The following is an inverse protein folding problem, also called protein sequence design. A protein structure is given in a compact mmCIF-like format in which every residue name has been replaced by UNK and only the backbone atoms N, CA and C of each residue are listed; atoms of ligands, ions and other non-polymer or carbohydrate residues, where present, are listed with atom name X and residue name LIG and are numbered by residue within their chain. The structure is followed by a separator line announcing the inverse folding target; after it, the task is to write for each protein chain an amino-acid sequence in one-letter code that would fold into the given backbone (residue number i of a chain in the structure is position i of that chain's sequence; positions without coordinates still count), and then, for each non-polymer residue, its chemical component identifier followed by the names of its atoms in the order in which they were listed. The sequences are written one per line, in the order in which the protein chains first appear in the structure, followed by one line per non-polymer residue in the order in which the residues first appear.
data_IF_731296441812
#
_entry.id   IF_731296441812
#
_cell.length_a   1.000
_cell.length_b   1.000
_cell.length_c   1.000
_cell.angle_alpha   90.00
_cell.angle_beta   90.00
_cell.angle_gamma   90.00
#
_symmetry.space_group_name_H-M   'P 1'
#
loop_
_entity.id
_entity.type
_entity.pdbx_description
1 polymer ?
#
# COMPACT_ATOMS: atom_id res chain seq x y z
N UNK A 1 6.64 24.59 32.22
CA UNK A 1 6.81 22.79 32.45
C UNK A 1 6.81 22.44 30.54
N UNK A 2 8.28 21.67 30.50
CA UNK A 2 8.20 21.41 28.95
C UNK A 2 6.94 20.95 28.41
N UNK A 3 6.92 21.34 27.31
CA UNK A 3 6.04 20.69 26.05
C UNK A 3 6.85 19.07 26.04
N UNK A 4 6.11 18.24 26.35
CA UNK A 4 6.58 16.85 26.02
C UNK A 4 5.08 16.27 25.10
N UNK A 5 5.83 15.26 24.03
CA UNK A 5 5.50 14.58 23.16
C UNK A 5 5.31 13.02 23.42
N UNK A 6 4.04 11.91 23.31
CA UNK A 6 4.39 10.96 23.37
C UNK A 6 4.81 10.12 22.03
N UNK A 7 5.41 8.93 22.04
CA UNK A 7 5.11 8.00 21.04
C UNK A 7 5.30 6.52 21.55
N UNK A 8 4.56 6.00 20.88
CA UNK A 8 4.12 4.68 21.27
C UNK A 8 3.31 3.78 19.87
N UNK A 9 3.66 2.37 20.08
CA UNK A 9 2.62 1.81 19.36
C UNK A 9 3.22 0.17 19.29
N UNK A 10 3.08 -0.51 18.37
CA UNK A 10 4.04 -2.09 18.31
C UNK A 10 4.06 -2.21 16.95
N UNK A 11 5.33 -2.99 16.43
CA UNK A 11 5.96 -3.65 15.19
C UNK A 11 5.36 -5.37 15.25
N UNK A 12 4.19 -6.02 14.18
CA UNK A 12 4.07 -6.73 13.85
C UNK A 12 5.08 -7.57 13.30
N UNK A 13 5.98 -8.90 14.35
CA UNK A 13 7.23 -9.68 13.16
C UNK A 13 6.64 -10.48 12.25
N UNK A 14 7.27 -10.60 11.32
CA UNK A 14 6.63 -11.55 9.98
C UNK A 14 6.52 -12.57 9.97
N UNK A 15 5.18 -13.17 9.76
CA UNK A 15 4.94 -14.47 9.75
C UNK A 15 4.88 -15.58 8.51
N UNK A 16 4.70 -15.10 7.69
CA UNK A 16 5.16 -15.86 6.34
C UNK A 16 6.38 -15.85 5.44
N UNK A 17 7.37 -16.37 6.12
CA UNK A 17 8.24 -16.64 4.92
C UNK A 17 8.64 -17.35 4.05
N UNK A 18 9.31 -16.81 2.72
CA UNK A 18 8.75 -17.75 1.55
C UNK A 18 10.01 -19.41 1.96
N UNK A 19 9.33 -20.53 2.14
CA UNK A 19 9.93 -21.79 2.40
C UNK A 19 11.23 -22.25 1.02
N UNK A 20 12.41 -21.17 1.65
CA UNK A 20 13.43 -21.84 0.51
C UNK A 20 14.30 -23.19 1.02
N UNK A 21 13.40 -23.99 0.80
CA UNK A 21 13.71 -25.19 1.61
C UNK A 21 13.62 -25.82 2.95
N UNK A 22 14.07 -24.58 4.50
CA UNK A 22 13.65 -24.45 4.96
C UNK A 22 12.08 -24.25 6.35
N UNK A 23 12.07 -25.55 7.38
CA UNK A 23 10.64 -25.60 7.80
C UNK A 23 10.14 -24.08 8.36
N UNK A 24 8.86 -23.95 8.42
CA UNK A 24 8.22 -22.33 8.12
C UNK A 24 8.60 -21.71 10.44
N UNK A 25 8.41 -23.21 11.05
CA UNK A 25 9.15 -22.85 12.46
C UNK A 25 10.10 -22.41 13.04
N UNK A 26 11.03 -22.87 11.92
CA UNK A 26 12.65 -22.51 11.97
C UNK A 26 12.98 -21.01 11.53
N UNK A 27 12.28 -20.81 10.22
CA UNK A 27 12.31 -19.34 9.95
C UNK A 27 11.72 -18.21 10.48
N UNK A 28 10.66 -18.73 11.36
CA UNK A 28 9.95 -17.56 12.68
C UNK A 28 10.46 -17.09 13.54
N UNK A 29 11.48 -18.16 14.00
CA UNK A 29 12.43 -17.99 15.08
C UNK A 29 13.59 -17.19 14.47
N UNK A 30 13.93 -17.84 13.49
CA UNK A 30 15.25 -17.22 13.30
C UNK A 30 14.71 -15.92 12.89
N UNK A 31 13.66 -15.12 12.53
CA UNK A 31 12.95 -13.78 12.11
C UNK A 31 13.13 -12.78 13.44
N UNK A 32 12.68 -14.10 14.52
CA UNK A 32 12.40 -13.12 15.61
C UNK A 32 13.82 -12.60 16.20
N UNK A 33 15.05 -13.68 16.51
CA UNK A 33 15.72 -13.77 16.89
C UNK A 33 16.92 -12.52 16.55
N UNK A 34 16.87 -12.64 14.90
CA UNK A 34 17.05 -11.27 14.10
C UNK A 34 16.55 -10.41 14.66
N UNK A 35 15.49 -9.87 14.57
CA UNK A 35 14.35 -8.91 14.99
C UNK A 35 15.60 -8.15 16.29
N UNK A 36 15.19 -9.33 17.22
CA UNK A 36 16.07 -9.09 19.01
C UNK A 36 17.31 -8.00 18.92
N UNK A 37 18.63 -9.26 17.61
CA UNK A 37 19.39 -8.35 17.63
C UNK A 37 19.83 -7.05 17.24
N UNK A 38 18.64 -6.99 16.23
CA UNK A 38 18.71 -5.63 15.64
C UNK A 38 18.14 -4.61 16.53
N UNK A 39 17.00 -5.12 17.80
CA UNK A 39 17.05 -4.12 18.57
C UNK A 39 17.72 -3.81 19.50
N UNK A 40 18.66 -4.72 20.23
CA UNK A 40 19.25 -4.84 20.79
C UNK A 40 20.53 -4.31 20.48
N UNK A 41 20.84 -3.76 19.57
CA UNK A 41 22.03 -3.23 18.91
C UNK A 41 21.56 -1.62 19.06
N UNK A 42 20.39 -1.46 19.19
CA UNK A 42 20.45 -0.19 19.90
C UNK A 42 21.17 0.57 20.89
N UNK A 43 21.66 1.59 20.47
CA UNK A 43 22.30 2.17 21.70
C UNK A 43 21.81 2.23 23.01
N UNK A 44 21.93 2.35 24.15
CA UNK A 44 21.38 1.90 25.64
C UNK A 44 20.84 3.49 26.22
N UNK A 45 21.60 4.53 25.60
CA UNK A 45 21.84 5.95 25.66
C UNK A 45 21.62 6.02 24.37
N UNK A 46 21.04 7.10 23.91
CA UNK A 46 20.96 7.97 21.93
C UNK A 46 20.94 9.39 21.97
N UNK A 47 21.85 9.71 21.07
CA UNK A 47 22.05 11.38 20.85
C UNK A 47 20.66 12.34 20.83
N UNK A 48 20.51 12.89 21.25
CA UNK A 48 18.68 13.58 20.83
C UNK A 48 18.36 13.66 19.26
N UNK A 49 17.18 13.42 18.51
CA UNK A 49 15.93 13.34 19.61
C UNK A 49 16.71 11.30 19.58
N UNK A 50 16.24 10.75 21.38
CA UNK A 50 16.80 9.34 21.43
C UNK A 50 15.56 8.53 20.51
N UNK A 51 16.31 7.76 20.46
CA UNK A 51 16.04 5.53 19.58
C UNK A 51 16.72 5.28 20.20
N UNK A 52 16.62 4.54 21.56
CA UNK A 52 17.07 3.41 22.91
C UNK A 52 16.25 2.49 22.54
N UNK A 53 17.33 0.76 23.10
CA UNK A 53 16.59 -0.22 23.00
C UNK A 53 15.59 -0.29 24.33
N UNK A 54 15.92 0.44 25.39
CA UNK A 54 14.86 0.64 26.58
C UNK A 54 13.55 1.21 26.41
N UNK A 55 13.46 1.49 25.07
CA UNK A 55 12.63 2.07 24.26
C UNK A 55 11.42 0.74 23.93
N UNK A 56 11.73 -0.54 23.55
CA UNK A 56 10.95 -1.52 23.49
C UNK A 56 10.64 -2.33 24.29
N UNK A 57 9.64 -3.75 24.18
CA UNK A 57 9.28 -4.62 24.84
C UNK A 57 8.95 -5.46 23.98
N UNK A 58 9.11 -6.68 24.58
CA UNK A 58 8.93 -8.10 23.21
C UNK A 58 8.48 -9.46 24.53
N UNK A 59 7.64 -10.22 24.08
CA UNK A 59 7.49 -11.83 24.83
C UNK A 59 9.40 -12.50 23.88
N UNK A 60 9.71 -13.32 25.00
CA UNK A 60 10.73 -13.88 24.64
C UNK A 60 10.54 -15.23 23.67
N UNK A 61 11.39 -15.22 22.60
CA UNK A 61 11.41 -16.43 20.86
C UNK A 61 10.86 -17.42 22.07
N UNK A 62 10.92 -17.61 23.00
CA UNK A 62 10.48 -19.14 23.48
C UNK A 62 9.19 -19.46 24.07
N UNK A 63 8.33 -18.22 24.23
CA UNK A 63 7.16 -18.24 24.47
C UNK A 63 5.63 -18.42 22.91
N UNK A 64 6.11 -19.57 23.20
CA UNK A 64 4.71 -19.98 21.85
C UNK A 64 3.50 -19.90 22.16
N UNK A 65 2.98 -19.00 23.22
CA UNK A 65 1.40 -19.44 23.62
C UNK A 65 1.35 -17.69 23.06
N UNK A 66 1.67 -16.79 22.90
CA UNK A 66 2.14 -15.62 22.10
C UNK A 66 1.75 -15.87 20.46
N UNK A 67 2.16 -16.80 19.47
CA UNK A 67 2.36 -16.61 18.39
C UNK A 67 1.60 -17.04 17.43
N UNK A 68 0.35 -17.35 17.30
CA UNK A 68 -0.28 -17.77 16.30
C UNK A 68 -0.83 -16.71 15.35
N UNK A 69 -0.65 -15.54 15.72
CA UNK A 69 -0.66 -14.44 14.99
C UNK A 69 0.51 -13.36 14.40
N UNK A 70 1.62 -13.57 14.92
CA UNK A 70 2.79 -13.00 14.84
C UNK A 70 3.38 -12.33 16.38
N UNK A 71 4.48 -12.28 16.37
CA UNK A 71 4.80 -11.70 18.01
C UNK A 71 5.04 -10.47 17.74
N UNK A 72 4.48 -9.27 18.65
CA UNK A 72 4.28 -7.82 18.84
C UNK A 72 5.42 -7.44 19.74
N UNK A 73 6.11 -6.77 19.08
CA UNK A 73 7.20 -6.12 19.60
C UNK A 73 6.06 -4.36 19.65
N UNK A 74 6.08 -3.84 21.36
CA UNK A 74 5.86 -3.18 21.62
C UNK A 74 6.85 -2.10 21.62
N UNK A 75 6.63 -0.66 21.35
CA UNK A 75 7.53 0.59 21.89
C UNK A 75 6.66 1.48 22.32
N UNK A 76 7.22 2.41 23.19
CA UNK A 76 6.93 4.04 23.99
C UNK A 76 7.88 4.41 24.47
N UNK A 77 7.83 6.03 23.89
CA UNK A 77 8.35 7.09 24.92
C UNK A 77 8.15 8.19 25.60
N UNK A 78 8.36 9.00 26.05
CA UNK A 78 8.06 10.51 26.21
C UNK A 78 9.27 11.02 26.06
N UNK A 79 9.19 12.03 24.90
CA UNK A 79 10.29 13.19 24.64
C UNK A 79 9.88 14.56 24.68
N UNK A 80 10.74 15.07 25.83
CA UNK A 80 10.02 16.64 25.92
C UNK A 80 11.25 17.22 24.66
N UNK A 81 10.17 17.77 24.17
CA UNK A 81 10.18 19.07 23.26
C UNK A 81 10.39 18.68 21.58
N UNK A 82 10.20 17.09 21.56
CA UNK A 82 10.07 16.21 20.60
C UNK A 82 9.55 17.05 19.15
N UNK A 83 8.35 18.06 19.72
CA UNK A 83 7.46 18.60 18.64
C UNK A 83 8.45 19.06 17.54
N UNK A 84 9.47 20.00 17.56
CA UNK A 84 10.42 20.25 16.96
C UNK A 84 11.50 19.70 16.15
N UNK A 85 11.57 18.43 16.96
CA UNK A 85 12.84 17.27 15.88
C UNK A 85 12.09 15.94 15.79
N UNK A 86 10.61 16.04 15.76
CA UNK A 86 9.87 14.81 14.96
C UNK A 86 10.67 13.97 14.37
N UNK A 87 10.94 15.49 12.91
CA UNK A 87 11.27 14.50 12.13
C UNK A 87 12.75 13.74 12.02
N UNK A 88 13.12 14.06 12.65
CA UNK A 88 14.80 13.46 13.13
C UNK A 88 14.61 12.13 13.97
N UNK A 89 13.58 12.08 14.67
CA UNK A 89 13.25 11.31 15.28
C UNK A 89 12.66 9.72 14.45
N UNK A 90 11.45 10.55 13.26
CA UNK A 90 10.88 9.75 12.79
C UNK A 90 11.97 8.90 11.51
N UNK A 91 13.06 9.82 11.35
CA UNK A 91 13.95 9.55 10.45
C UNK A 91 14.75 8.06 10.61
N UNK A 92 15.31 8.32 12.26
CA UNK A 92 15.92 7.28 12.79
C UNK A 92 14.74 6.35 13.29
N UNK A 93 13.61 6.13 13.70
CA UNK A 93 13.04 5.15 13.98
C UNK A 93 12.35 4.34 12.53
N UNK A 94 12.48 5.57 11.37
CA UNK A 94 12.27 4.62 9.86
C UNK A 94 12.92 3.71 9.60
N UNK A 95 14.67 4.05 9.76
CA UNK A 95 16.07 3.56 9.60
C UNK A 95 15.67 2.41 10.17
N UNK A 96 15.54 2.15 11.55
CA UNK A 96 15.31 0.58 12.63
C UNK A 96 14.00 -0.02 11.71
N UNK A 97 12.80 0.64 11.31
CA UNK A 97 11.99 -0.61 10.51
C UNK A 97 12.40 -1.56 9.29
N UNK A 98 13.09 -0.55 8.36
CA UNK A 98 13.92 -1.03 7.31
C UNK A 98 14.65 -2.33 7.87
N UNK A 99 15.35 -2.20 8.75
CA UNK A 99 15.95 -3.46 9.29
C UNK A 99 15.11 -4.56 10.26
N UNK A 100 14.22 -4.64 9.99
CA UNK A 100 13.52 -5.74 10.66
C UNK A 100 12.49 -6.13 9.92
N UNK A 101 12.54 -7.45 10.11
CA UNK A 101 11.29 -8.29 9.47
C UNK A 101 9.99 -8.67 9.98
N UNK A 102 9.18 -7.25 9.75
CA UNK A 102 7.67 -7.15 10.09
C UNK A 102 6.90 -6.75 8.74
N UNK A 103 5.57 -7.65 9.57
CA UNK A 103 4.10 -7.39 8.44
C UNK A 103 3.62 -6.05 8.95
N UNK A 104 3.42 -5.41 9.98
CA UNK A 104 3.25 -4.37 9.82
C UNK A 104 3.88 -3.23 11.21
N UNK A 105 4.02 -2.29 10.87
CA UNK A 105 4.55 -1.35 12.18
C UNK A 105 3.22 -0.35 12.63
N UNK A 106 2.43 -0.17 13.63
CA UNK A 106 2.05 0.61 13.83
C UNK A 106 2.42 2.16 14.85
N UNK A 107 2.74 3.43 14.89
CA UNK A 107 2.85 4.19 15.44
C UNK A 107 2.05 5.38 15.87
N UNK A 108 1.89 5.87 16.95
CA UNK A 108 1.24 7.21 17.00
C UNK A 108 2.15 8.23 17.94
N UNK A 109 1.69 8.99 17.98
CA UNK A 109 2.62 10.44 17.92
C UNK A 109 1.43 11.25 18.31
N UNK A 110 1.25 11.95 19.59
CA UNK A 110 0.68 12.83 20.43
C UNK A 110 1.86 13.85 20.69
N UNK A 111 1.67 14.82 20.23
CA UNK A 111 2.05 15.95 19.78
C UNK A 111 1.50 16.98 21.65
N UNK A 112 2.37 18.23 21.50
CA UNK A 112 1.95 18.75 23.13
C UNK A 112 0.74 19.72 22.91
N UNK A 113 0.30 20.34 22.01
CA UNK A 113 -0.34 20.65 21.24
C UNK A 113 -1.79 20.43 20.73
N UNK A 114 -1.45 18.93 19.83
CA UNK A 114 -2.91 18.39 19.07
C UNK A 114 -3.08 17.06 19.22
N UNK A 115 -3.92 17.07 18.82
CA UNK A 115 -4.47 15.48 18.62
C UNK A 115 -3.52 14.14 18.39
N UNK A 116 -3.38 12.99 18.81
CA UNK A 116 -2.57 12.12 17.95
C UNK A 116 -2.86 11.92 16.70
N UNK A 117 -1.50 11.69 16.30
CA UNK A 117 -1.57 11.29 14.88
C UNK A 117 -1.05 9.98 14.70
N UNK A 118 -1.71 8.98 13.67
CA UNK A 118 -1.34 7.70 13.52
C UNK A 118 -0.70 7.28 12.09
N UNK A 119 -0.01 6.24 12.55
CA UNK A 119 1.36 6.16 11.21
C UNK A 119 1.68 4.86 10.71
N UNK A 120 0.91 3.98 10.27
CA UNK A 120 1.57 2.47 9.35
C UNK A 120 2.21 2.52 8.50
N UNK A 121 3.17 1.25 8.90
CA UNK A 121 3.70 0.90 7.23
C UNK A 121 2.98 -0.72 7.48
N UNK A 122 2.64 -1.14 5.78
CA UNK A 122 2.32 -2.36 6.20
C UNK A 122 2.79 -3.21 4.61
N UNK A 123 3.03 -4.41 4.85
CA UNK A 123 3.87 -5.26 4.09
C UNK A 123 3.03 -4.84 2.82
N UNK A 124 3.36 -4.85 1.33
CA UNK A 124 2.67 -4.68 0.26
C UNK A 124 2.14 -6.30 0.13
N UNK A 125 0.79 -6.53 -0.45
CA UNK A 125 0.27 -7.98 -0.41
C UNK A 125 1.32 -8.83 -0.96
N UNK A 126 1.70 -8.32 -1.94
CA UNK A 126 2.81 -9.77 -2.58
C UNK A 126 4.12 -9.45 -2.26
N UNK A 127 4.47 -8.88 -1.66
CA UNK A 127 6.08 -8.65 -0.70
C UNK A 127 6.20 -10.39 0.05
N UNK A 128 6.85 -11.09 -0.79
CA UNK A 128 7.60 -12.31 -0.40
C UNK A 128 8.54 -12.43 -0.10
N UNK A 129 9.18 -12.60 1.34
CA UNK A 129 10.83 -11.78 1.66
C UNK A 129 11.12 -13.23 2.25
N UNK A 130 12.39 -13.57 1.48
CA UNK A 130 13.44 -14.77 1.77
C UNK A 130 14.03 -14.80 3.59
N UNK A 131 14.11 -14.87 4.02
CA UNK A 131 15.16 -14.38 5.57
C UNK A 131 16.36 -14.51 5.16
N UNK A 132 17.03 -13.72 5.48
CA UNK A 132 18.65 -14.07 4.95
C UNK A 132 19.17 -12.97 6.45
N UNK A 133 20.03 -13.91 7.08
CA UNK A 133 20.79 -13.54 8.59
C UNK A 133 21.93 -12.49 7.88
N UNK A 134 22.27 -12.12 6.48
CA UNK A 134 23.17 -11.13 6.71
C UNK A 134 22.75 -9.30 6.13
N UNK A 135 21.34 -9.69 5.55
CA UNK A 135 20.74 -8.67 4.69
C UNK A 135 19.66 -8.28 5.64
N UNK A 136 19.71 -7.12 5.57
CA UNK A 136 18.17 -6.46 5.78
C UNK A 136 16.78 -6.57 4.75
N UNK A 137 15.64 -6.80 5.24
CA UNK A 137 14.55 -7.20 4.29
C UNK A 137 14.54 -6.31 3.51
N UNK A 138 14.53 -6.55 2.26
CA UNK A 138 13.80 -6.15 0.96
C UNK A 138 12.33 -5.89 0.82
N UNK A 139 11.30 -5.28 2.06
CA UNK A 139 10.68 -5.07 2.32
C UNK A 139 9.96 -3.75 1.64
N UNK A 140 9.52 -3.91 0.41
CA UNK A 140 8.57 -3.15 -0.15
C UNK A 140 7.31 -2.79 1.08
N UNK A 141 6.88 -1.26 1.73
CA UNK A 141 5.95 -0.94 2.56
C UNK A 141 4.97 -0.02 1.72
N UNK A 142 3.86 -0.37 2.35
CA UNK A 142 2.26 0.47 2.20
C UNK A 142 2.44 1.47 2.97
N UNK A 143 2.53 2.80 2.83
CA UNK A 143 1.97 3.75 4.47
C UNK A 143 0.80 4.85 3.96
N UNK A 144 0.44 4.42 5.56
CA UNK A 144 -0.25 5.19 5.64
C UNK A 144 -0.57 5.89 7.41
N UNK A 145 -1.20 7.02 6.93
CA UNK A 145 -0.91 8.13 7.80
C UNK A 145 -2.46 9.34 8.18
N UNK A 146 -2.78 9.58 9.36
CA UNK A 146 -3.99 10.34 9.70
C UNK A 146 -3.35 12.07 9.70
N UNK A 147 -2.33 12.00 9.66
CA UNK A 147 -1.80 13.12 8.83
C UNK A 147 -1.99 13.64 7.83
N UNK A 148 -2.80 15.09 7.87
CA UNK A 148 -3.06 15.24 6.50
C UNK A 148 -1.86 15.89 5.80
N UNK A 149 -1.98 16.26 4.52
CA UNK A 149 -0.49 16.31 3.97
C UNK A 149 0.28 17.57 3.97
N UNK A 150 -0.29 18.57 4.49
CA UNK A 150 0.44 20.11 4.89
C UNK A 150 1.30 19.60 6.12
N UNK A 151 0.17 18.94 7.23
CA UNK A 151 1.01 18.62 8.45
C UNK A 151 2.21 17.47 8.13
N UNK A 152 1.90 16.78 7.56
CA UNK A 152 3.13 15.86 7.09
C UNK A 152 4.34 16.81 6.17
N UNK A 153 4.14 17.70 5.57
CA UNK A 153 4.94 18.41 5.01
C UNK A 153 6.08 19.59 5.76
N UNK A 154 4.91 19.79 6.85
CA UNK A 154 5.49 20.64 7.98
C UNK A 154 6.05 19.79 8.88
N UNK A 155 5.88 18.72 9.36
CA UNK A 155 6.40 17.88 10.72
C UNK A 155 7.27 17.27 10.47
N UNK A 156 7.37 16.39 8.88
CA UNK A 156 8.45 15.78 8.54
C UNK A 156 8.72 15.66 7.44
N UNK A 157 9.22 16.40 6.56
CA UNK A 157 9.51 17.14 5.08
C UNK A 157 10.16 15.78 4.53
N UNK A 158 10.71 15.48 4.97
CA UNK A 158 12.35 14.36 4.67
C UNK A 158 11.71 13.15 4.68
N UNK A 159 10.62 12.92 5.07
CA UNK A 159 10.41 11.44 5.48
C UNK A 159 10.31 10.19 4.75
N UNK A 160 9.80 9.26 5.21
CA UNK A 160 9.02 8.20 4.55
C UNK A 160 9.95 7.18 3.04
N UNK A 161 11.32 7.03 3.62
CA UNK A 161 12.23 6.38 2.92
C UNK A 161 12.75 7.40 2.04
N UNK A 162 13.05 8.90 2.42
CA UNK A 162 12.83 10.58 1.89
C UNK A 162 11.83 10.47 0.78
N UNK A 163 10.48 10.03 1.37
CA UNK A 163 9.88 10.43 -0.05
C UNK A 163 9.67 9.74 -0.94
N UNK A 164 9.98 8.23 -0.98
CA UNK A 164 10.20 7.71 -2.35
C UNK A 164 10.92 8.54 -3.10
N UNK A 165 11.57 9.22 -2.94
CA UNK A 165 13.03 9.75 -3.89
C UNK A 165 12.27 10.61 -5.06
N UNK A 166 12.41 12.34 -4.70
CA UNK A 166 12.79 13.18 -5.35
C UNK A 166 10.90 13.49 -6.62
N UNK A 167 9.92 12.43 -6.27
CA UNK A 167 8.43 12.38 -7.22
C UNK A 167 8.68 11.91 -8.51
N UNK A 168 10.37 12.02 -8.97
CA UNK A 168 10.27 12.05 -10.35
C UNK A 168 11.98 12.44 -10.04
N UNK A 169 13.04 11.01 -10.82
CA UNK A 169 13.11 11.45 -12.20
C UNK A 169 12.11 10.88 -12.95
N UNK A 170 11.14 9.89 -12.66
CA UNK A 170 10.27 9.98 -13.57
C UNK A 170 8.96 9.72 -12.97
N UNK A 171 8.08 10.45 -12.10
CA UNK A 171 6.59 11.11 -12.52
C UNK A 171 6.44 12.31 -13.66
N UNK A 172 7.78 13.06 -14.19
CA UNK A 172 7.90 14.11 -14.83
C UNK A 172 7.71 13.29 -16.84
N UNK A 173 8.52 12.10 -16.24
CA UNK A 173 8.34 10.98 -17.48
C UNK A 173 7.18 10.15 -17.52
N UNK A 174 6.15 10.49 -16.91
CA UNK A 174 4.85 10.35 -17.59
C UNK A 174 4.48 8.83 -16.98
N UNK A 175 4.64 8.53 -15.55
CA UNK A 175 3.50 7.40 -14.76
C UNK A 175 2.62 8.30 -13.78
N UNK A 176 1.46 8.65 -14.88
CA UNK A 176 -0.04 9.13 -14.34
C UNK A 176 0.04 7.52 -13.50
N UNK A 177 -0.84 7.53 -11.98
CA UNK A 177 -1.29 6.46 -11.94
C UNK A 177 -2.29 6.27 -13.09
N UNK A 178 -2.46 5.90 -13.96
CA UNK A 178 -2.72 3.81 -14.58
C UNK A 178 -4.32 4.16 -13.78
N UNK A 179 -5.22 4.69 -13.94
CA UNK A 179 -6.65 4.64 -12.70
C UNK A 179 -6.80 2.78 -13.15
N UNK A 180 -6.56 2.34 -12.10
CA UNK A 180 -7.23 1.02 -12.26
C UNK A 180 -8.66 0.67 -12.02
N UNK A 181 -9.06 0.36 -12.78
CA UNK A 181 -10.73 0.13 -13.15
C UNK A 181 -11.30 -1.44 -12.98
N UNK A 182 -12.19 -1.16 -12.54
CA UNK A 182 -13.35 -2.56 -12.25
C UNK A 182 -14.00 -2.08 -13.30
N UNK A 183 -13.95 -3.72 -14.28
CA UNK A 183 -15.35 -3.44 -15.32
C UNK A 183 -16.34 -4.58 -15.11
N UNK A 184 -17.44 -4.58 -14.60
CA UNK A 184 -18.82 -5.03 -14.23
C UNK A 184 -19.87 -5.08 -15.56
N UNK A 185 -20.43 -6.24 -15.94
CA UNK A 185 -21.31 -6.36 -16.87
C UNK A 185 -22.53 -6.92 -15.57
N UNK A 186 -23.09 -5.64 -16.06
CA UNK A 186 -24.36 -5.50 -15.01
C UNK A 186 -25.66 -6.56 -15.92
N UNK A 187 -25.72 -5.99 -16.98
CA UNK A 187 -26.95 -7.32 -18.16
C UNK A 187 -25.88 -7.29 -19.22
N UNK A 188 -26.51 -8.50 -19.92
CA UNK A 188 -25.84 -8.51 -21.04
C UNK A 188 -27.20 -8.33 -22.36
N UNK A 189 -28.00 -8.00 -21.98
CA UNK A 189 -29.33 -7.63 -23.03
C UNK A 189 -29.63 -8.26 -24.11
N UNK A 190 -30.27 -7.93 -25.15
CA UNK A 190 -31.09 -9.07 -25.75
C UNK A 190 -30.28 -9.84 -26.67
N UNK A 191 -29.07 -8.98 -27.43
CA UNK A 191 -27.85 -9.49 -28.12
C UNK A 191 -26.83 -9.99 -27.25
N UNK A 192 -27.20 -10.92 -26.57
CA UNK A 192 -26.47 -11.79 -25.65
C UNK A 192 -25.03 -11.98 -26.19
N UNK A 193 -24.97 -12.99 -27.57
CA UNK A 193 -24.11 -13.65 -28.04
C UNK A 193 -23.07 -12.21 -28.71
N UNK A 194 -23.36 -11.51 -29.24
CA UNK A 194 -22.52 -10.32 -29.61
C UNK A 194 -21.72 -9.36 -28.67
N UNK A 195 -23.31 -9.16 -27.59
CA UNK A 195 -22.10 -8.64 -26.24
C UNK A 195 -21.08 -9.35 -25.55
N UNK A 196 -21.56 -10.49 -25.36
CA UNK A 196 -20.11 -11.52 -25.21
C UNK A 196 -18.73 -11.46 -26.11
N UNK A 197 -19.08 -11.43 -27.45
CA UNK A 197 -18.14 -11.48 -28.26
C UNK A 197 -17.29 -9.99 -28.27
N UNK A 198 -17.86 -8.84 -28.16
CA UNK A 198 -17.48 -7.68 -27.90
C UNK A 198 -16.70 -7.62 -26.41
N UNK A 199 -17.05 -7.99 -25.37
CA UNK A 199 -16.63 -7.85 -23.98
C UNK A 199 -14.91 -8.80 -24.27
N UNK A 200 -15.38 -10.09 -25.02
CA UNK A 200 -14.01 -11.22 -25.15
C UNK A 200 -12.99 -10.05 -26.15
N UNK A 201 -13.19 -10.03 -27.37
CA UNK A 201 -12.43 -9.23 -28.08
C UNK A 201 -11.31 -8.12 -27.35
N UNK A 202 -11.94 -7.43 -26.40
CA UNK A 202 -11.06 -6.53 -25.83
C UNK A 202 -9.79 -6.89 -24.39
N UNK A 203 -10.95 -7.68 -23.70
CA UNK A 203 -10.56 -8.51 -22.29
C UNK A 203 -9.71 -9.80 -22.17
N UNK A 204 -10.20 -10.27 -23.96
CA UNK A 204 -9.45 -11.72 -24.04
C UNK A 204 -9.71 -12.53 -23.40
N UNK A 205 -10.83 -12.86 -22.47
CA UNK A 205 -11.56 -13.85 -21.69
C UNK A 205 -12.09 -14.92 -22.59
N UNK A 206 -12.40 -16.03 -21.75
CA UNK A 206 -13.28 -17.18 -22.14
C UNK A 206 -14.69 -16.80 -22.20
N UNK A 207 -15.67 -17.49 -22.62
CA UNK A 207 -16.78 -17.09 -22.75
C UNK A 207 -17.74 -17.50 -21.47
N UNK A 208 -17.20 -18.39 -20.40
CA UNK A 208 -17.17 -19.34 -19.78
C UNK A 208 -17.57 -18.36 -18.36
N UNK A 209 -16.35 -17.04 -18.33
CA UNK A 209 -15.80 -16.15 -17.42
C UNK A 209 -16.47 -15.19 -17.67
N UNK A 210 -16.99 -14.87 -18.99
CA UNK A 210 -18.20 -13.60 -18.64
C UNK A 210 -19.55 -13.62 -18.39
N UNK A 211 -19.88 -13.42 -17.52
CA UNK A 211 -21.03 -13.70 -16.89
C UNK A 211 -21.41 -11.87 -16.21
N UNK A 212 -22.73 -12.24 -16.14
CA UNK A 212 -23.53 -10.90 -15.27
C UNK A 212 -23.22 -11.25 -13.76
N UNK A 213 -22.46 -10.15 -13.14
CA UNK A 213 -21.90 -9.72 -11.61
C UNK A 213 -23.13 -9.15 -10.97
N UNK A 214 -23.50 -9.37 -9.66
CA UNK A 214 -24.36 -9.14 -8.92
C UNK A 214 -23.62 -7.76 -8.36
N UNK A 215 -23.35 -7.05 -8.81
CA UNK A 215 -22.63 -5.31 -8.76
C UNK A 215 -21.39 -5.18 -8.12
N UNK A 216 -20.70 -6.31 -7.66
CA UNK A 216 -19.78 -6.18 -6.59
C UNK A 216 -18.64 -6.98 -7.04
N UNK A 217 -18.73 -7.78 -7.88
CA UNK A 217 -17.35 -8.85 -8.18
C UNK A 217 -17.08 -8.27 -9.33
N UNK A 218 -15.56 -7.73 -9.81
CA UNK A 218 -15.50 -7.33 -10.89
C UNK A 218 -15.00 -8.63 -11.87
N UNK A 219 -15.67 -8.62 -12.89
CA UNK A 219 -15.00 -9.25 -14.48
C UNK A 219 -13.67 -9.19 -14.37
N UNK A 220 -13.48 -8.17 -14.54
CA UNK A 220 -11.79 -7.56 -14.75
C UNK A 220 -11.76 -6.23 -14.00
N UNK A 221 -10.18 -6.36 -13.32
CA UNK A 221 -9.43 -4.97 -12.65
C UNK A 221 -7.81 -5.11 -13.35
N UNK A 222 -8.14 -4.07 -14.10
CA UNK A 222 -6.85 -3.79 -14.93
C UNK A 222 -6.52 -2.43 -14.91
N UNK A 223 -5.30 -1.47 -15.11
CA UNK A 223 -5.27 -0.27 -15.47
C UNK A 223 -5.61 -0.03 -16.93
N UNK A 224 -6.47 1.86 -16.59
CA UNK A 224 -7.02 2.34 -17.67
C UNK A 224 -5.77 2.60 -18.71
N UNK A 225 -4.99 2.84 -18.53
CA UNK A 225 -3.69 3.01 -19.50
C UNK A 225 -3.02 2.13 -19.20
N UNK A 226 -2.30 1.15 -20.00
CA UNK A 226 -1.13 0.69 -19.91
C UNK A 226 0.20 0.49 -20.72
N UNK A 227 1.08 1.02 -20.49
CA UNK A 227 2.67 1.02 -21.86
C UNK A 227 2.45 -0.29 -22.29
N UNK A 228 1.92 -1.49 -22.17
CA UNK A 228 2.01 -2.72 -22.58
C UNK A 228 0.42 -2.84 -23.86
N UNK A 229 0.05 -1.74 -23.63
CA UNK A 229 -1.93 -1.77 -24.08
C UNK A 229 -2.08 -0.48 -24.33
N UNK A 230 -1.14 0.18 -25.42
CA UNK A 230 -1.91 1.56 -25.37
C UNK A 230 -3.33 1.64 -25.79
N UNK A 231 -3.66 0.70 -27.04
CA UNK A 231 -4.90 1.26 -27.26
C UNK A 231 -6.00 0.61 -26.68
N UNK A 232 -5.68 0.16 -25.46
CA UNK A 232 -6.57 -0.52 -24.27
C UNK A 232 -7.72 0.64 -24.08
N UNK A 233 -7.42 2.12 -23.52
CA UNK A 233 -8.77 2.88 -23.02
C UNK A 233 -9.35 3.12 -23.86
N UNK A 234 -9.04 3.63 -25.64
CA UNK A 234 -9.87 3.89 -26.84
C UNK A 234 -11.07 2.13 -27.04
N UNK A 235 -10.28 1.36 -26.88
CA UNK A 235 -11.19 -0.15 -27.24
C UNK A 235 -12.04 0.07 -25.85
N UNK A 236 -11.73 -0.21 -24.67
CA UNK A 236 -12.81 0.30 -23.52
C UNK A 236 -13.80 0.89 -23.76
N UNK A 237 -13.30 2.14 -24.27
CA UNK A 237 -14.53 3.34 -25.07
C UNK A 237 -15.20 2.61 -26.19
N UNK A 238 -15.08 1.79 -26.83
CA UNK A 238 -15.30 1.51 -28.25
C UNK A 238 -16.52 0.29 -27.75
N UNK A 239 -16.11 -0.36 -26.72
CA UNK A 239 -16.67 -1.61 -25.71
C UNK A 239 -18.11 -1.07 -25.27
N UNK A 240 -17.82 0.07 -24.35
CA UNK A 240 -19.06 0.45 -23.66
C UNK A 240 -20.04 1.29 -24.86
N UNK A 241 -19.60 2.03 -25.84
CA UNK A 241 -20.54 2.56 -26.36
C UNK A 241 -21.18 1.31 -27.45
N UNK A 242 -20.49 0.33 -27.79
CA UNK A 242 -20.77 -0.62 -28.85
C UNK A 242 -22.23 -1.73 -27.67
N UNK A 243 -21.48 -1.72 -26.74
CA UNK A 243 -22.42 -2.58 -25.63
C UNK A 243 -23.85 -1.82 -25.57
N UNK A 244 -24.08 -0.44 -24.98
CA UNK A 244 -25.18 0.43 -24.91
C UNK A 244 -25.44 0.25 -26.52
N UNK A 245 -25.25 -0.05 -27.73
CA UNK A 245 -25.82 0.13 -29.32
C UNK A 245 -26.82 -1.46 -28.91
N UNK A 246 -26.25 -2.57 -28.70
CA UNK A 246 -26.73 -3.54 -28.54
C UNK A 246 -27.51 -4.27 -27.46
N UNK A 247 -28.04 -3.12 -26.67
CA UNK A 247 -28.96 -3.19 -25.27
C UNK A 247 -28.26 -4.06 -23.99
N UNK A 248 -27.01 -3.59 -23.99
CA UNK A 248 -26.44 -4.17 -22.87
C UNK A 248 -25.47 -3.14 -21.77
N UNK A 249 -25.46 -3.54 -20.30
CA UNK A 249 -25.04 -2.84 -19.78
C UNK A 249 -23.89 -2.83 -19.06
N UNK A 250 -23.29 -1.90 -18.59
CA UNK A 250 -21.72 -2.21 -17.92
C UNK A 250 -21.34 -1.26 -17.25
N UNK A 251 -20.63 -1.24 -16.18
CA UNK A 251 -20.33 -0.41 -15.49
C UNK A 251 -18.66 -0.36 -15.25
N UNK A 252 -18.12 0.75 -15.12
CA UNK A 252 -16.84 1.09 -14.95
C UNK A 252 -16.75 1.51 -13.53
N UNK A 253 -15.83 0.92 -12.44
CA UNK A 253 -15.38 1.98 -11.49
C UNK A 253 -13.79 2.13 -11.15
N UNK A 254 -13.52 3.38 -11.10
CA UNK A 254 -12.09 3.68 -10.78
C UNK A 254 -11.83 3.16 -8.97
N UNK A 255 -10.83 2.21 -8.93
CA UNK A 255 -10.44 2.09 -7.79
C UNK A 255 -9.89 2.69 -6.90
N UNK A 256 -10.06 3.23 -5.64
CA UNK A 256 -8.80 3.62 -4.78
C UNK A 256 -7.55 3.53 -5.26
N UNK A 257 -6.94 4.75 -5.21
CA UNK A 257 -5.53 3.47 -4.99
C UNK A 257 -5.03 3.15 -4.31
N UNK A 258 -4.83 1.86 -4.53
CA UNK A 258 -3.92 0.68 -3.44
C UNK A 258 -4.79 -0.26 -3.10
N UNK A 259 -6.59 -0.27 -2.85
CA UNK A 259 -7.18 -1.03 -2.57
C UNK A 259 -7.78 -1.88 -3.16
N UNK A 260 -7.71 -3.78 -2.71
CA UNK A 260 -8.42 -4.80 -2.99
C UNK A 260 -10.19 -4.67 -2.99
N UNK A 261 -10.60 -4.93 -4.05
CA UNK A 261 -11.95 -5.20 -3.66
C UNK A 261 -12.99 -5.97 -3.19
N UNK A 262 -11.97 -5.97 -2.11
CA UNK A 262 -12.92 -7.06 -0.55
C UNK A 262 -13.65 -6.42 0.69
N UNK A 263 -13.82 -4.81 0.31
CA UNK A 263 -15.04 -4.17 1.16
C UNK A 263 -15.76 -3.30 0.62
N UNK A 264 -16.50 -3.45 0.41
CA UNK A 264 -17.92 -2.76 0.12
C UNK A 264 -17.37 -1.18 0.59
N UNK A 265 -17.31 0.28 0.10
CA UNK A 265 -18.05 1.52 0.08
C UNK A 265 -17.15 2.63 -0.37
N UNK A 266 -16.47 2.52 -1.40
CA UNK A 266 -15.91 3.51 -2.65
C UNK A 266 -15.50 3.03 -3.75
N UNK A 267 -16.29 2.41 -4.29
CA UNK A 267 -16.42 2.67 -5.52
C UNK A 267 -16.56 3.95 -6.33
N UNK A 268 -15.73 4.51 -6.95
CA UNK A 268 -16.43 5.73 -7.79
C UNK A 268 -16.92 5.15 -9.25
N UNK A 269 -17.91 5.44 -9.59
CA UNK A 269 -18.52 5.01 -11.17
C UNK A 269 -17.54 5.95 -11.66
N UNK A 270 -16.75 5.53 -13.43
CA UNK A 270 -16.66 5.81 -13.99
C UNK A 270 -17.33 6.68 -15.40
N UNK A 271 -18.01 7.37 -15.28
CA UNK A 271 -19.34 7.52 -16.37
C UNK A 271 -18.32 7.78 -17.71
N UNK A 272 -18.64 7.36 -19.16
CA UNK A 272 -17.82 7.04 -20.57
C UNK A 272 -17.50 8.87 -20.44
N UNK A 273 -18.17 9.56 -20.75
CA UNK A 273 -18.00 11.22 -20.65
C UNK A 273 -16.58 11.78 -19.28
N UNK A 274 -16.23 11.04 -18.27
CA UNK A 274 -15.20 10.89 -17.44
C UNK A 274 -13.83 10.54 -17.89
N UNK A 275 -14.62 9.22 -18.70
CA UNK A 275 -13.49 8.32 -19.63
C UNK A 275 -12.86 9.01 -20.73
N UNK A 276 -13.34 9.67 -21.84
CA UNK A 276 -12.95 10.28 -22.75
C UNK A 276 -12.16 11.64 -22.26
N UNK A 277 -12.49 12.44 -21.15
CA UNK A 277 -11.92 13.26 -20.73
C UNK A 277 -10.25 12.85 -20.57
N UNK A 278 -10.32 11.87 -19.80
CA UNK A 278 -8.83 11.11 -18.97
C UNK A 278 -8.47 11.03 -20.63
N UNK A 279 -8.96 9.98 -21.34
CA UNK A 279 -7.84 9.88 -22.89
C UNK A 279 -7.46 10.88 -23.66
N UNK A 280 -8.54 11.86 -23.76
CA UNK A 280 -8.10 13.13 -23.88
C UNK A 280 -6.86 13.84 -23.49
N UNK A 281 -6.69 14.30 -22.04
CA UNK A 281 -5.64 14.41 -21.24
C UNK A 281 -4.56 13.67 -21.39
N UNK A 282 -4.84 12.78 -21.83
CA UNK A 282 -3.43 11.70 -21.83
C UNK A 282 -3.03 11.86 -23.37
N UNK A 283 -3.70 12.48 -24.07
CA UNK A 283 -3.16 12.38 -25.63
C UNK A 283 -2.42 14.18 -25.48
N UNK A 284 -3.04 15.04 -24.54
CA UNK A 284 -2.18 16.16 -24.90
C UNK A 284 -1.07 15.98 -24.28
N UNK A 285 -1.18 15.04 -23.22
CA UNK A 285 0.36 15.36 -22.46
C UNK A 285 1.33 14.41 -23.19
N UNK A 286 1.15 13.65 -24.56
CA UNK A 286 1.95 13.52 -24.98
C UNK A 286 2.10 13.91 -26.40
N UNK A 287 1.61 14.61 -26.69
CA UNK A 287 1.97 15.21 -28.12
C UNK A 287 2.34 17.26 -27.96
N UNK A 288 2.53 17.32 -26.54
CA UNK A 288 3.18 18.65 -26.09
C UNK A 288 4.98 18.36 -26.18
N UNK A 289 5.85 17.63 -26.84
CA UNK A 289 7.47 17.52 -26.79
C UNK A 289 7.21 18.04 -28.38
#
# INVERSE_FOLDING_TARGET
MGETCRVYGYLAEAMNPESGGVPWEDQVVAIRRYNEAVIESLPAQDDWPPLSRGMFSFPPVTDFMVAYGGRMIHFAAGLKKADHEVDRWLDKFERLIHRLYCDRVRLHIEFAWSNARTMSWDQKRRSVYVFDENSPPAIEWEFNTSMTPSELEMRWPNGYSRMQKEYSIGYERANTLLPLIAFLVVDLGPQRIEAMKAIRSVFHLKYSEIKESPSTAPLVVRPLFDRLSPGFPDSLLQLLLRLKQLGASAKVYQLPDGKRADRYQTFHELPVDRIQELIQDSKVRQGGR
#
